data_IF_238918702848
#
_entry.id   IF_238918702848
#
_cell.length_a   1.000
_cell.length_b   1.000
_cell.length_c   1.000
_cell.angle_alpha   90.00
_cell.angle_beta   90.00
_cell.angle_gamma   90.00
#
_symmetry.space_group_name_H-M   'P 1'
#
loop_
_entity.id
_entity.type
_entity.pdbx_description
1 polymer ?
#
# COMPACT_ATOMS: atom_id res chain seq x y z
N UNK A 1 -9.83 2.15 18.23
CA UNK A 1 -8.96 1.67 16.69
C UNK A 1 -8.12 0.77 16.67
N UNK A 2 -8.25 -0.48 15.84
CA UNK A 2 -7.16 -1.13 16.53
C UNK A 2 -6.14 -0.58 15.17
N UNK A 3 -4.73 -0.58 16.13
CA UNK A 3 -4.08 0.05 15.51
C UNK A 3 -2.93 -0.40 13.71
N UNK A 4 -2.82 0.06 12.81
CA UNK A 4 -2.25 -0.48 11.86
C UNK A 4 -1.48 -1.42 11.70
N UNK A 5 -0.93 -2.08 12.86
CA UNK A 5 0.05 -2.88 13.33
C UNK A 5 -0.60 -4.53 13.06
N UNK A 6 -1.97 -4.34 12.49
CA UNK A 6 -2.66 -5.81 12.41
C UNK A 6 -2.84 -6.41 11.27
N UNK A 7 -2.72 -5.84 9.96
CA UNK A 7 -2.91 -6.10 8.89
C UNK A 7 -1.22 -6.40 7.98
N UNK A 8 -0.62 -5.67 8.05
CA UNK A 8 0.38 -6.32 7.63
C UNK A 8 1.52 -6.27 8.58
N UNK A 9 2.67 -7.77 7.98
CA UNK A 9 3.66 -7.96 8.78
C UNK A 9 4.26 -6.52 9.30
N UNK A 10 4.82 -6.60 10.91
CA UNK A 10 5.56 -5.34 11.03
C UNK A 10 6.90 -5.36 10.63
N UNK A 11 7.81 -5.97 10.10
CA UNK A 11 8.93 -6.56 9.27
C UNK A 11 8.81 -5.86 7.80
N UNK A 12 7.83 -5.39 7.41
CA UNK A 12 6.99 -5.39 6.18
C UNK A 12 6.50 -3.41 5.93
N UNK A 13 6.51 -3.57 7.05
CA UNK A 13 6.42 -1.75 7.63
C UNK A 13 7.40 -1.08 7.91
N UNK A 14 8.47 -1.85 8.81
CA UNK A 14 9.45 -1.48 9.24
C UNK A 14 10.50 -1.28 8.23
N UNK A 15 10.56 -2.40 7.18
CA UNK A 15 11.81 -1.95 6.27
C UNK A 15 11.18 -1.38 4.75
N UNK A 16 11.60 0.22 4.30
CA UNK A 16 11.07 0.71 3.50
C UNK A 16 11.64 -0.07 2.32
N UNK A 17 12.05 -0.83 1.77
CA UNK A 17 12.42 -1.18 0.57
C UNK A 17 11.35 -2.45 0.49
N UNK A 18 10.90 -3.43 1.40
CA UNK A 18 10.05 -4.60 1.23
C UNK A 18 8.82 -3.64 1.12
N UNK A 19 8.57 -2.68 1.75
CA UNK A 19 7.15 -1.69 1.70
C UNK A 19 6.87 -1.53 0.35
N UNK A 20 8.36 -0.98 -0.15
CA UNK A 20 8.65 -0.54 -1.82
C UNK A 20 8.08 -1.61 -2.53
N UNK A 21 8.63 -2.60 -2.67
CA UNK A 21 8.54 -4.09 -3.39
C UNK A 21 7.06 -4.79 -3.85
N UNK A 22 6.05 -4.66 -2.22
CA UNK A 22 5.01 -4.96 -2.29
C UNK A 22 4.02 -4.09 -3.13
N UNK A 23 4.11 -2.51 -3.07
CA UNK A 23 3.65 -1.14 -3.44
C UNK A 23 3.66 -1.81 -5.21
N UNK A 24 5.28 -1.73 -5.37
CA UNK A 24 5.06 -2.38 -7.23
C UNK A 24 5.13 -3.27 -7.58
N UNK A 25 4.80 -4.52 -6.57
CA UNK A 25 3.70 -5.86 -7.14
C UNK A 25 2.43 -5.64 -7.43
N UNK A 26 2.23 -4.36 -6.20
CA UNK A 26 0.67 -4.57 -6.25
C UNK A 26 0.09 -3.32 -7.27
N UNK A 27 0.63 -2.51 -7.66
CA UNK A 27 0.55 -1.89 -8.54
C UNK A 27 0.30 -2.17 -9.98
N UNK A 28 1.79 -2.83 -10.36
CA UNK A 28 1.36 -3.84 -11.27
C UNK A 28 0.20 -4.49 -11.39
N UNK A 29 -0.34 -5.67 -10.07
CA UNK A 29 -1.47 -6.53 -10.71
C UNK A 29 -2.62 -5.58 -10.88
N UNK A 30 -3.09 -4.34 -9.97
CA UNK A 30 -4.13 -2.96 -10.55
C UNK A 30 -4.08 -2.86 -12.04
N UNK A 31 -2.65 -2.68 -12.29
CA UNK A 31 -2.54 -2.09 -13.84
C UNK A 31 -2.31 -3.14 -15.01
N UNK A 32 -2.65 -4.36 -14.69
CA UNK A 32 -2.61 -4.96 -15.54
C UNK A 32 -4.26 -4.96 -16.10
N UNK A 33 -4.85 -5.44 -14.85
CA UNK A 33 -5.81 -5.38 -14.96
C UNK A 33 -6.85 -4.00 -15.56
N UNK A 34 -6.30 -3.30 -15.79
CA UNK A 34 -6.79 -1.83 -16.43
C UNK A 34 -5.67 -1.57 -17.63
N UNK A 35 -4.90 -2.57 -17.86
CA UNK A 35 -4.24 -2.32 -19.14
C UNK A 35 -3.02 -0.55 -18.50
N UNK A 36 -2.67 -0.64 -18.12
CA UNK A 36 -2.05 0.85 -17.48
C UNK A 36 -0.72 0.33 -16.45
N UNK A 37 -0.64 -0.63 -16.62
CA UNK A 37 0.38 -1.48 -15.70
C UNK A 37 2.18 -0.19 -15.62
N UNK A 38 2.40 -0.05 -16.34
CA UNK A 38 3.54 1.01 -16.67
C UNK A 38 3.20 2.26 -15.83
N UNK A 39 2.18 3.14 -16.33
CA UNK A 39 1.96 4.22 -15.67
C UNK A 39 1.40 4.34 -13.87
N UNK A 40 0.57 3.52 -13.69
CA UNK A 40 0.33 2.88 -12.05
C UNK A 40 2.08 2.61 -11.46
N UNK A 41 2.51 1.57 -12.10
CA UNK A 41 4.41 1.53 -11.18
C UNK A 41 4.88 2.65 -11.61
N UNK A 42 4.94 3.46 -12.34
CA UNK A 42 5.80 4.40 -12.08
C UNK A 42 4.92 6.00 -11.74
N UNK A 43 4.13 5.37 -11.12
CA UNK A 43 3.41 6.53 -10.03
C UNK A 43 3.93 6.46 -9.00
N UNK A 44 3.52 4.77 -8.47
CA UNK A 44 4.54 4.42 -7.11
C UNK A 44 5.85 4.42 -6.97
N UNK A 45 6.94 4.59 -8.20
CA UNK A 45 7.99 4.85 -8.46
C UNK A 45 8.78 5.99 -8.04
N UNK A 46 8.04 7.69 -8.74
CA UNK A 46 8.43 8.37 -8.49
C UNK A 46 7.56 8.70 -7.01
N UNK A 47 6.49 9.00 -6.51
CA UNK A 47 6.65 8.70 -5.15
C UNK A 47 7.54 8.30 -4.19
N UNK A 48 8.17 7.19 -4.36
CA UNK A 48 9.33 6.70 -3.50
C UNK A 48 10.54 7.87 -3.51
N UNK A 49 10.70 8.33 -5.46
CA UNK A 49 11.92 9.03 -5.51
C UNK A 49 11.65 10.15 -4.90
N UNK A 50 10.49 10.67 -4.87
CA UNK A 50 10.04 12.44 -4.04
C UNK A 50 10.51 12.28 -2.67
N UNK A 51 10.20 11.26 -1.77
CA UNK A 51 10.84 10.86 -1.06
C UNK A 51 12.07 10.63 -0.63
N UNK A 52 12.86 10.50 -1.41
CA UNK A 52 14.14 9.66 -1.09
C UNK A 52 15.14 10.04 -0.07
N UNK A 53 15.19 11.86 0.09
CA UNK A 53 16.20 12.42 0.50
C UNK A 53 15.61 13.25 2.13
N UNK A 54 13.95 12.42 2.31
CA UNK A 54 13.53 12.36 3.54
C UNK A 54 14.35 12.22 4.87
N UNK A 55 14.81 13.19 5.53
CA UNK A 55 15.90 12.94 6.60
C UNK A 55 15.00 13.13 8.37
N UNK A 56 13.45 13.54 8.22
CA UNK A 56 12.96 13.68 9.08
C UNK A 56 11.99 12.62 9.35
N UNK A 57 12.03 11.91 11.29
CA UNK A 57 11.79 10.30 11.46
C UNK A 57 10.42 10.43 11.42
N UNK A 58 9.98 11.45 11.80
CA UNK A 58 8.66 11.45 11.67
C UNK A 58 7.58 11.19 10.53
N UNK A 59 8.17 11.96 9.63
CA UNK A 59 7.42 12.55 7.80
C UNK A 59 8.17 10.73 7.48
N UNK A 60 8.96 10.26 8.13
CA UNK A 60 8.98 8.88 7.19
C UNK A 60 8.47 8.16 7.78
N UNK A 61 8.02 8.12 9.22
CA UNK A 61 7.17 7.12 9.60
C UNK A 61 5.87 7.14 8.97
N UNK A 62 5.84 8.26 9.19
CA UNK A 62 4.28 8.82 8.26
C UNK A 62 4.17 8.33 7.18
N UNK A 63 5.06 8.85 6.33
CA UNK A 63 5.18 8.35 4.73
C UNK A 63 5.02 6.39 4.19
N UNK A 64 5.75 6.10 5.51
CA UNK A 64 5.78 4.57 5.24
C UNK A 64 4.47 4.09 6.01
N UNK A 65 3.65 4.58 6.73
CA UNK A 65 2.22 4.47 7.22
C UNK A 65 1.00 4.91 6.28
N UNK A 66 1.12 5.74 5.60
CA UNK A 66 0.22 5.88 4.67
C UNK A 66 0.72 4.98 3.40
N UNK A 67 2.01 4.50 2.86
CA UNK A 67 1.56 3.50 2.21
C UNK A 67 1.40 2.12 2.06
N UNK A 68 1.65 1.66 3.54
CA UNK A 68 1.10 0.49 4.06
C UNK A 68 -0.40 0.77 4.13
N UNK A 69 -1.13 1.91 4.94
CA UNK A 69 -2.60 1.50 4.87
C UNK A 69 -3.22 1.80 3.19
N UNK A 70 -2.41 2.10 1.94
CA UNK A 70 -2.49 2.30 1.04
C UNK A 70 -2.81 0.78 0.26
N UNK A 71 -1.75 -0.01 0.72
CA UNK A 71 -1.88 -1.89 0.56
C UNK A 71 -3.20 -1.85 0.90
N UNK A 72 -2.94 -1.97 2.60
CA UNK A 72 -4.05 -2.65 3.49
C UNK A 72 -5.67 -2.32 2.50
N UNK A 73 -5.97 -1.32 2.50
CA UNK A 73 -7.15 -0.68 2.02
C UNK A 73 -7.19 -1.47 0.62
N UNK A 74 -6.34 -1.66 0.10
CA UNK A 74 -6.40 -2.05 -1.71
C UNK A 74 -6.44 -3.67 -1.69
N UNK A 75 -5.62 -4.41 -0.31
CA UNK A 75 -6.37 -5.89 -0.29
C UNK A 75 -7.54 -6.20 -0.03
N UNK A 76 -8.30 -5.55 1.02
CA UNK A 76 -9.20 -5.55 1.56
C UNK A 76 -10.24 -5.34 0.53
N UNK A 77 -10.66 -4.59 0.01
CA UNK A 77 -10.86 -4.34 -1.33
C UNK A 77 -11.47 -5.48 -2.38
N UNK A 78 -9.86 -5.92 -2.55
CA UNK A 78 -9.91 -7.23 -3.56
C UNK A 78 -10.26 -8.24 -2.72
N UNK A 79 -10.71 -8.42 -1.52
CA UNK A 79 -10.79 -9.61 -0.52
C UNK A 79 -12.15 -9.55 -0.72
N UNK A 80 -13.02 -8.08 -0.51
CA UNK A 80 -14.55 -7.75 -0.83
C UNK A 80 -15.18 -8.35 -1.48
N UNK A 81 -14.18 -8.15 -2.97
CA UNK A 81 -14.71 -8.14 -4.26
C UNK A 81 -14.61 -9.59 -4.92
N UNK A 82 -13.65 -10.33 -4.22
CA UNK A 82 -13.79 -11.83 -4.61
C UNK A 82 -14.81 -12.94 -3.34
N UNK A 83 -14.30 -12.49 -2.38
CA UNK A 83 -15.30 -13.52 -1.08
C UNK A 83 -17.47 -12.99 -1.65
N UNK A 84 -17.80 -11.79 -2.43
CA UNK A 84 -19.22 -11.18 -2.30
C UNK A 84 -19.98 -11.01 -1.70
N UNK A 85 -19.00 -10.99 0.18
CA UNK A 85 -19.49 -10.31 1.25
C UNK A 85 -18.98 -9.07 0.99
N UNK A 86 -20.21 -7.93 1.01
CA UNK A 86 -19.79 -6.73 1.63
C UNK A 86 -19.68 -6.84 3.06
N UNK A 87 -18.57 -6.20 3.57
CA UNK A 87 -18.63 -6.10 5.28
C UNK A 87 -20.38 -5.79 5.09
N UNK A 88 -20.88 -5.87 6.23
CA UNK A 88 -22.17 -5.29 6.07
C UNK A 88 -21.90 -4.43 6.89
N UNK A 89 -21.90 -2.60 6.70
CA UNK A 89 -22.10 -1.62 7.48
C UNK A 89 -22.81 -1.77 8.58
N UNK A 90 -22.53 -1.92 9.66
CA UNK A 90 -22.71 -1.99 11.13
C UNK A 90 -23.27 -0.19 10.92
N UNK A 91 -24.98 -0.20 10.74
CA UNK A 91 -25.25 1.13 11.15
C UNK A 91 -24.94 1.31 12.43
#
# INVERSE_FOLDING_TARGET
MPSLQTALPPELANNVIRLYRECLRRAKYVGHKQHNAELVVDMVRQQFKRHMHETDPEKIQKLKDDAARGLINHMLYESEKMSGRKFSKSS
#
